data_IF_096920645087
#
_entry.id   IF_096920645087
#
_cell.length_a   1.000
_cell.length_b   1.000
_cell.length_c   1.000
_cell.angle_alpha   90.00
_cell.angle_beta   90.00
_cell.angle_gamma   90.00
#
_symmetry.space_group_name_H-M   'P 1'
#
loop_
_entity.id
_entity.type
_entity.pdbx_description
1 polymer ?
#
# COMPACT_ATOMS: atom_id res chain seq x y z
N UNK A 1 -15.05 4.92 21.77
CA UNK A 1 -16.22 5.28 22.41
C UNK A 1 -17.23 4.76 23.42
N UNK A 2 -17.17 3.24 23.39
CA UNK A 2 -18.44 2.70 24.19
C UNK A 2 -18.03 2.96 25.72
N UNK A 3 -16.63 2.80 26.00
CA UNK A 3 -15.56 2.61 27.53
C UNK A 3 -16.19 4.08 27.45
N UNK A 4 -16.04 5.16 27.23
CA UNK A 4 -15.40 7.08 27.00
C UNK A 4 -16.94 7.62 27.39
N UNK A 5 -18.31 6.63 26.66
CA UNK A 5 -19.91 7.19 27.19
C UNK A 5 -20.11 6.59 28.63
N UNK A 6 -19.81 5.60 28.53
CA UNK A 6 -20.20 4.69 29.92
C UNK A 6 -19.42 5.23 31.43
N UNK A 7 -18.38 5.77 31.28
CA UNK A 7 -17.30 6.70 32.43
C UNK A 7 -18.66 8.19 32.38
N UNK A 8 -18.65 8.82 30.98
CA UNK A 8 -19.44 10.22 31.10
C UNK A 8 -21.10 9.96 32.13
N UNK A 9 -21.69 8.74 31.88
CA UNK A 9 -22.78 8.71 32.35
C UNK A 9 -22.80 8.13 33.90
N UNK A 10 -21.40 7.62 34.44
CA UNK A 10 -21.13 7.23 35.43
C UNK A 10 -20.97 8.71 36.53
N UNK A 11 -20.10 9.75 35.88
CA UNK A 11 -19.63 11.18 36.23
C UNK A 11 -20.19 11.69 36.55
N UNK A 12 -21.65 11.07 35.84
CA UNK A 12 -23.14 12.10 36.23
C UNK A 12 -23.13 13.26 35.01
N UNK A 13 -22.47 13.16 33.81
CA UNK A 13 -22.87 14.26 32.68
C UNK A 13 -24.60 13.79 32.27
N UNK A 14 -25.23 14.95 31.78
CA UNK A 14 -26.27 14.46 31.44
C UNK A 14 -26.81 13.92 29.64
N UNK A 15 -28.02 12.90 29.72
CA UNK A 15 -27.80 12.59 28.21
C UNK A 15 -27.64 13.18 27.24
N UNK A 16 -28.28 14.82 27.57
CA UNK A 16 -28.07 15.49 25.95
C UNK A 16 -26.46 16.17 25.63
N UNK A 17 -26.39 16.10 26.91
CA UNK A 17 -24.47 16.60 26.91
C UNK A 17 -23.88 15.71 26.46
N UNK A 18 -23.59 13.93 26.75
CA UNK A 18 -23.03 13.07 25.91
C UNK A 18 -23.64 13.18 24.68
N UNK A 19 -24.65 12.80 24.12
CA UNK A 19 -25.45 12.80 22.64
C UNK A 19 -24.63 14.41 22.15
N UNK A 20 -24.44 15.02 22.89
CA UNK A 20 -23.37 16.24 21.35
C UNK A 20 -22.27 15.67 21.85
N UNK A 21 -21.46 15.41 23.16
CA UNK A 21 -20.26 14.98 22.35
C UNK A 21 -19.83 13.44 21.41
N UNK A 22 -21.01 12.61 21.63
CA UNK A 22 -21.05 11.65 20.67
C UNK A 22 -20.89 12.01 18.97
N UNK A 23 -22.16 13.31 19.03
CA UNK A 23 -22.17 13.66 17.46
C UNK A 23 -20.43 14.92 17.16
N UNK A 24 -20.82 15.31 17.73
CA UNK A 24 -19.13 16.13 17.78
C UNK A 24 -17.89 15.03 17.39
N UNK A 25 -17.99 14.06 18.43
CA UNK A 25 -16.54 12.78 18.21
C UNK A 25 -17.06 11.86 16.66
N UNK A 26 -18.30 11.96 16.48
CA UNK A 26 -18.22 11.29 15.13
C UNK A 26 -17.92 12.40 13.74
N UNK A 27 -18.21 13.46 14.24
CA UNK A 27 -18.05 14.65 13.17
C UNK A 27 -16.71 15.07 12.75
N UNK A 28 -15.44 14.74 14.31
CA UNK A 28 -14.20 14.83 14.16
C UNK A 28 -13.78 13.70 13.40
N UNK A 29 -14.23 12.58 13.89
CA UNK A 29 -13.80 11.09 13.33
C UNK A 29 -14.11 10.85 11.38
N UNK A 30 -15.19 11.39 11.11
CA UNK A 30 -15.65 11.78 9.43
C UNK A 30 -14.63 12.45 8.87
N UNK A 31 -14.21 14.07 9.55
CA UNK A 31 -13.41 14.70 9.20
C UNK A 31 -11.89 14.47 8.94
N UNK A 32 -11.29 13.56 10.17
CA UNK A 32 -10.17 12.87 9.82
C UNK A 32 -10.25 12.05 8.97
N UNK A 33 -11.14 11.16 8.68
CA UNK A 33 -11.22 10.17 7.86
C UNK A 33 -11.28 10.93 6.49
N UNK A 34 -11.47 11.50 6.12
CA UNK A 34 -11.88 12.54 5.04
C UNK A 34 -10.38 12.86 4.71
N UNK A 35 -9.63 13.46 5.71
CA UNK A 35 -8.54 14.15 5.14
C UNK A 35 -7.32 13.25 5.31
N UNK A 36 -7.65 12.17 5.58
CA UNK A 36 -6.14 10.61 5.47
C UNK A 36 -6.72 10.13 4.02
N UNK A 37 -7.75 10.15 3.42
CA UNK A 37 -8.36 9.61 2.42
C UNK A 37 -8.11 10.82 0.99
N UNK A 38 -8.23 11.90 1.34
CA UNK A 38 -7.66 12.85 0.33
C UNK A 38 -5.86 12.51 0.67
N UNK A 39 -5.39 12.58 1.61
CA UNK A 39 -3.79 12.64 2.12
C UNK A 39 -3.53 11.17 1.19
N UNK A 40 -4.07 9.85 1.66
CA UNK A 40 -3.77 9.27 0.23
C UNK A 40 -3.78 9.02 -1.00
N UNK A 41 -5.24 9.45 -1.48
CA UNK A 41 -4.78 10.04 -2.90
C UNK A 41 -3.88 10.80 -3.47
N UNK A 42 -3.24 11.61 -3.15
CA UNK A 42 -2.22 12.76 -2.88
C UNK A 42 -0.83 12.10 -3.40
N UNK A 43 -1.01 10.87 -2.27
CA UNK A 43 0.28 10.27 -1.85
C UNK A 43 0.19 9.05 -3.73
N UNK A 44 -0.72 8.99 -4.08
CA UNK A 44 -0.97 7.99 -5.01
C UNK A 44 -0.92 8.96 -6.33
N UNK A 45 -1.67 9.43 -7.05
CA UNK A 45 -1.30 10.53 -7.68
C UNK A 45 -0.20 10.63 -7.95
N UNK A 46 0.95 11.46 -6.85
CA UNK A 46 2.52 11.65 -6.80
C UNK A 46 3.11 10.70 -6.78
N UNK A 47 2.82 10.07 -6.22
CA UNK A 47 3.72 8.34 -6.30
C UNK A 47 3.86 7.62 -8.12
N UNK A 48 2.78 7.83 -8.36
CA UNK A 48 2.41 7.27 -9.99
C UNK A 48 3.21 8.42 -10.92
N UNK A 49 3.21 9.82 -10.70
CA UNK A 49 3.41 10.71 -11.10
C UNK A 49 5.03 10.47 -11.25
N UNK A 50 5.94 10.80 -10.17
CA UNK A 50 6.92 10.43 -9.86
C UNK A 50 7.82 9.22 -10.72
N UNK A 51 7.12 8.15 -10.62
CA UNK A 51 7.19 6.91 -11.64
C UNK A 51 7.56 7.14 -12.88
N UNK A 52 6.58 7.85 -13.12
CA UNK A 52 6.31 8.24 -14.70
C UNK A 52 7.17 9.07 -15.54
N UNK A 53 7.57 10.14 -14.64
CA UNK A 53 8.60 11.05 -14.77
C UNK A 53 9.88 10.09 -14.81
N UNK A 54 10.31 9.28 -13.65
CA UNK A 54 11.83 8.41 -14.32
C UNK A 54 11.29 7.88 -15.57
N UNK A 55 10.40 7.31 -15.70
CA UNK A 55 9.99 6.63 -17.47
C UNK A 55 9.53 5.08 -17.20
N UNK A 56 9.49 4.83 -15.45
CA UNK A 56 8.72 3.48 -15.36
C UNK A 56 7.02 2.95 -16.37
N UNK A 57 7.03 2.30 -16.69
CA UNK A 57 5.77 2.06 -17.26
C UNK A 57 5.13 1.04 -15.34
N UNK A 58 4.31 1.68 -15.98
CA UNK A 58 3.08 1.51 -14.27
C UNK A 58 1.82 0.36 -15.23
N UNK A 59 1.74 -0.62 -15.01
CA UNK A 59 0.89 -1.80 -15.72
C UNK A 59 -0.50 -0.87 -15.39
N UNK A 60 -1.50 -1.30 -16.14
CA UNK A 60 -3.08 -0.42 -16.02
C UNK A 60 -3.76 -0.90 -15.18
N UNK A 61 -3.78 -1.95 -14.15
CA UNK A 61 -4.51 -3.24 -12.91
C UNK A 61 -3.87 -2.24 -11.72
N UNK A 62 -2.32 -1.51 -11.82
CA UNK A 62 -1.64 -1.08 -10.86
C UNK A 62 -1.88 0.29 -10.59
N UNK A 63 -2.51 0.99 -11.77
CA UNK A 63 -2.69 2.27 -11.19
C UNK A 63 -3.90 2.80 -10.81
N UNK A 64 -3.83 4.25 -10.30
CA UNK A 64 -5.11 4.01 -9.14
C UNK A 64 -6.29 4.62 -9.10
N UNK A 65 -6.10 4.93 -10.85
CA UNK A 65 -7.34 5.53 -11.48
C UNK A 65 -7.93 4.21 -11.86
N UNK A 66 -7.44 3.05 -12.24
CA UNK A 66 -8.21 1.71 -12.30
C UNK A 66 -8.53 0.80 -11.08
N UNK A 67 -8.17 1.18 -9.66
CA UNK A 67 -8.96 0.67 -8.50
C UNK A 67 -10.25 1.18 -8.41
N UNK A 68 -11.37 0.26 -8.82
CA UNK A 68 -12.56 0.70 -8.48
C UNK A 68 -13.15 0.87 -7.29
N UNK A 69 -12.77 0.40 -6.26
CA UNK A 69 -12.87 -0.04 -4.81
C UNK A 69 -12.22 1.48 -3.94
N UNK A 70 -12.52 1.59 -3.16
CA UNK A 70 -12.22 3.00 -2.13
C UNK A 70 -11.96 4.29 -2.36
N UNK A 71 -12.55 4.66 -3.99
CA UNK A 71 -12.40 5.95 -4.37
C UNK A 71 -10.83 5.83 -4.84
N UNK A 72 -10.12 4.63 -5.70
CA UNK A 72 -9.11 4.80 -6.23
C UNK A 72 -7.65 4.29 -5.63
N UNK A 73 -8.34 3.88 -4.36
CA UNK A 73 -7.48 3.33 -3.12
C UNK A 73 -7.23 2.08 -3.02
N UNK A 74 -6.14 1.23 -3.04
CA UNK A 74 -6.29 -0.33 -2.95
C UNK A 74 -6.88 -1.03 -1.82
N UNK A 75 -7.35 -2.13 -1.95
CA UNK A 75 -7.78 -2.70 -0.67
C UNK A 75 -6.47 -3.03 0.30
N UNK A 76 -6.90 -3.19 1.85
CA UNK A 76 -5.87 -3.94 2.56
C UNK A 76 -5.33 -4.58 2.57
N UNK A 77 -4.10 -4.69 2.76
CA UNK A 77 -3.10 -6.03 2.23
C UNK A 77 -2.72 -6.18 0.30
N UNK A 78 -2.91 -5.24 0.00
CA UNK A 78 -2.39 -5.33 -1.40
C UNK A 78 -1.55 -4.13 -1.46
N UNK A 79 -0.96 -4.01 -2.50
CA UNK A 79 0.32 -2.58 -2.72
C UNK A 79 -0.14 -1.41 -3.10
N UNK A 80 0.62 -0.16 -3.08
CA UNK A 80 -0.14 0.79 -3.93
C UNK A 80 -0.03 0.56 -4.91
N UNK A 81 1.09 0.43 -5.23
CA UNK A 81 1.07 0.45 -6.77
C UNK A 81 2.16 -0.85 -7.51
N UNK A 82 3.02 -0.80 -8.30
CA UNK A 82 3.81 -1.59 -9.46
C UNK A 82 4.48 -0.96 -10.49
N UNK A 83 5.53 -0.75 -10.80
CA UNK A 83 6.52 -0.56 -12.18
C UNK A 83 7.41 -1.01 -12.83
N UNK A 84 7.72 -1.03 -13.89
CA UNK A 84 8.46 -1.76 -14.55
C UNK A 84 9.60 -0.79 -15.02
N UNK A 85 10.85 -0.39 -15.11
CA UNK A 85 11.71 0.12 -15.23
C UNK A 85 11.54 0.67 -17.03
N UNK A 86 12.30 1.33 -17.41
CA UNK A 86 12.32 1.26 -18.55
C UNK A 86 13.07 0.53 -19.79
N UNK A 87 14.35 -0.03 -19.23
CA UNK A 87 15.15 -0.74 -19.67
C UNK A 87 14.40 -2.43 -19.36
N UNK A 88 13.38 -2.52 -18.13
CA UNK A 88 13.14 -3.82 -17.77
C UNK A 88 13.82 -4.52 -17.03
N UNK A 89 15.03 -3.55 -16.10
CA UNK A 89 16.12 -4.65 -15.66
C UNK A 89 15.42 -4.50 -14.08
N UNK A 90 13.99 -3.80 -13.64
CA UNK A 90 13.72 -3.52 -12.28
C UNK A 90 12.42 -3.36 -11.96
N UNK A 91 11.65 -4.52 -11.20
CA UNK A 91 10.13 -4.22 -11.05
C UNK A 91 10.18 -3.29 -9.26
N UNK A 92 9.80 -2.16 -9.53
CA UNK A 92 9.36 -1.70 -8.05
C UNK A 92 7.85 -1.83 -7.71
N UNK A 93 7.95 -2.31 -6.31
CA UNK A 93 6.10 -2.67 -5.47
C UNK A 93 6.80 -1.42 -4.70
N UNK A 94 5.48 -0.32 -5.09
CA UNK A 94 5.15 0.66 -4.67
C UNK A 94 4.59 1.04 -3.48
N UNK A 95 5.08 1.59 -2.26
CA UNK A 95 4.25 1.80 -1.24
C UNK A 95 4.28 3.34 -1.63
N UNK A 96 2.90 4.01 -1.13
CA UNK A 96 3.08 5.62 -1.85
C UNK A 96 1.98 5.95 -0.22
N UNK A 97 2.94 7.41 -0.07
CA UNK A 97 2.37 8.41 0.99
C UNK A 97 2.12 10.00 0.96
N UNK A 98 1.42 10.04 1.10
CA UNK A 98 1.17 11.81 0.97
C UNK A 98 1.05 12.47 2.06
N UNK A 99 1.13 13.47 1.77
CA UNK A 99 1.50 15.01 3.00
C UNK A 99 2.26 14.49 3.89
N UNK A 100 1.57 14.46 4.97
CA UNK A 100 1.92 14.22 6.47
C UNK A 100 1.97 12.70 6.76
N UNK A 101 1.46 11.77 6.02
CA UNK A 101 1.39 10.16 6.61
C UNK A 101 2.98 9.60 6.20
N UNK A 102 2.96 8.98 7.09
CA UNK A 102 4.09 8.02 7.51
C UNK A 102 4.43 6.45 7.33
N UNK A 103 5.04 5.80 7.17
CA UNK A 103 5.10 4.43 7.84
C UNK A 103 4.88 3.58 8.87
N UNK A 104 3.35 3.17 8.81
CA UNK A 104 3.28 2.18 10.35
C UNK A 104 4.60 2.08 10.95
N UNK A 105 4.89 2.29 12.12
CA UNK A 105 5.79 1.63 12.86
C UNK A 105 5.29 0.55 14.12
N UNK A 106 3.76 -0.05 13.90
CA UNK A 106 3.56 -1.39 14.23
C UNK A 106 3.83 -2.06 13.34
N UNK A 107 4.40 -3.50 13.39
CA UNK A 107 5.09 -4.35 12.64
C UNK A 107 3.57 -5.43 12.45
N UNK A 108 3.41 -6.10 11.27
CA UNK A 108 2.25 -6.50 10.70
C UNK A 108 2.92 -8.19 10.58
N UNK A 109 2.25 -9.47 10.72
CA UNK A 109 2.36 -10.37 10.19
C UNK A 109 2.36 -10.56 8.98
N UNK A 110 3.75 -11.60 7.84
CA UNK A 110 3.56 -12.00 7.10
C UNK A 110 3.27 -13.55 7.05
N UNK A 111 3.21 -14.00 5.87
CA UNK A 111 2.93 -15.20 5.53
C UNK A 111 3.65 -16.29 5.95
N UNK A 112 4.89 -15.76 5.43
CA UNK A 112 6.38 -16.70 5.91
C UNK A 112 7.41 -16.17 6.54
N UNK A 113 7.58 -14.83 6.98
CA UNK A 113 8.40 -14.08 7.20
C UNK A 113 8.59 -13.72 8.64
N UNK A 114 7.55 -14.12 9.74
CA UNK A 114 7.17 -13.58 11.05
C UNK A 114 6.32 -12.08 10.78
N UNK A 115 7.18 -11.02 11.64
CA UNK A 115 6.70 -9.50 11.65
C UNK A 115 7.45 -8.73 10.73
N UNK A 116 7.02 -7.95 10.37
CA UNK A 116 7.60 -7.44 9.02
C UNK A 116 7.15 -5.41 9.40
N UNK A 117 7.60 -4.50 8.99
CA UNK A 117 7.29 -3.62 9.21
C UNK A 117 6.95 -3.03 7.67
N UNK A 118 5.89 -2.35 7.60
CA UNK A 118 5.46 -1.32 6.34
C UNK A 118 6.64 -1.17 5.49
N UNK A 119 7.03 -0.96 4.28
CA UNK A 119 7.87 -0.80 3.35
C UNK A 119 9.13 -1.26 3.39
N UNK A 120 9.09 -2.23 4.11
CA UNK A 120 10.60 -3.37 4.28
C UNK A 120 10.26 -4.71 3.05
N UNK A 121 11.42 -5.31 2.93
CA UNK A 121 11.06 -6.41 1.89
C UNK A 121 10.13 -7.47 2.27
N UNK A 122 10.26 -7.72 3.62
CA UNK A 122 9.20 -8.80 3.80
C UNK A 122 8.05 -8.65 3.61
N UNK A 123 7.27 -7.40 3.92
CA UNK A 123 6.06 -7.21 4.20
C UNK A 123 5.71 -6.61 2.40
N UNK A 124 6.77 -6.35 1.60
CA UNK A 124 6.33 -6.28 0.26
C UNK A 124 6.07 -7.65 -0.40
N UNK A 125 6.91 -8.75 -0.64
CA UNK A 125 6.57 -10.10 -0.85
C UNK A 125 5.07 -10.19 -0.30
N UNK A 126 4.94 -10.45 1.07
CA UNK A 126 3.79 -10.55 1.61
C UNK A 126 2.51 -9.67 0.78
N UNK A 127 3.17 -8.41 0.36
CA UNK A 127 1.64 -8.10 -0.06
C UNK A 127 1.36 -8.24 -1.58
N UNK A 128 2.80 -8.71 -2.33
CA UNK A 128 2.91 -9.31 -3.45
C UNK A 128 1.93 -10.71 -3.75
N UNK A 129 2.04 -11.13 -2.58
CA UNK A 129 1.46 -12.21 -2.63
C UNK A 129 -0.16 -12.00 -2.22
N UNK A 130 -0.86 -11.05 -1.22
CA UNK A 130 -1.88 -10.64 -1.33
C UNK A 130 -2.73 -10.14 -2.21
N UNK A 131 -2.09 -9.70 -3.14
CA UNK A 131 -2.44 -8.73 -4.10
C UNK A 131 -2.59 -9.81 -5.59
N UNK A 132 -3.74 -10.22 -5.62
CA UNK A 132 -4.15 -11.00 -7.10
C UNK A 132 -3.41 -10.31 -8.46
N UNK A 133 -2.78 -9.24 -8.64
CA UNK A 133 -2.90 -8.54 -9.58
C UNK A 133 -1.17 -9.02 -10.17
N UNK A 134 -0.34 -9.33 -8.85
CA UNK A 134 0.74 -9.56 -9.60
C UNK A 134 0.95 -11.25 -9.99
N UNK A 135 0.01 -11.95 -9.29
CA UNK A 135 -0.23 -13.31 -9.89
C UNK A 135 -0.48 -13.04 -11.32
N UNK A 136 -1.59 -12.43 -11.80
CA UNK A 136 -2.08 -12.34 -13.05
C UNK A 136 -1.34 -11.44 -14.04
N UNK A 137 -0.41 -10.24 -13.46
CA UNK A 137 0.52 -9.52 -14.33
C UNK A 137 1.58 -10.56 -14.59
N UNK A 138 2.00 -11.50 -13.78
CA UNK A 138 3.09 -12.50 -14.07
C UNK A 138 2.92 -13.63 -14.86
N UNK A 139 1.52 -13.77 -14.71
CA UNK A 139 0.80 -14.82 -15.52
C UNK A 139 0.89 -14.34 -17.35
N UNK A 140 0.37 -12.90 -17.16
CA UNK A 140 0.14 -12.49 -18.82
C UNK A 140 1.64 -11.96 -19.30
N UNK A 141 2.92 -12.04 -18.66
CA UNK A 141 3.96 -11.40 -19.01
C UNK A 141 4.89 -12.91 -18.24
N UNK A 142 4.99 -13.69 -18.55
CA UNK A 142 5.91 -14.77 -18.20
C UNK A 142 7.18 -14.31 -18.23
N UNK A 143 7.56 -13.67 -19.11
CA UNK A 143 9.57 -13.24 -19.42
C UNK A 143 9.24 -12.30 -18.55
N UNK A 144 8.49 -11.19 -17.80
CA UNK A 144 9.24 -10.87 -16.39
C UNK A 144 9.08 -11.37 -14.95
N UNK A 145 8.43 -12.71 -15.13
CA UNK A 145 8.21 -13.99 -13.73
C UNK A 145 9.48 -14.29 -14.13
N UNK A 146 9.81 -15.39 -15.24
CA UNK A 146 11.24 -15.66 -15.13
C UNK A 146 12.62 -15.07 -14.97
N UNK A 147 12.41 -13.70 -15.35
CA UNK A 147 13.62 -12.31 -14.96
C UNK A 147 14.06 -12.25 -13.23
N UNK A 148 12.50 -12.00 -12.48
CA UNK A 148 12.35 -12.14 -11.86
C UNK A 148 13.04 -13.11 -10.68
N UNK A 149 12.33 -14.47 -11.40
CA UNK A 149 13.28 -15.77 -10.67
C UNK A 149 14.85 -16.04 -11.13
N UNK A 150 15.15 -15.61 -11.91
CA UNK A 150 16.82 -15.86 -12.54
C UNK A 150 17.64 -14.49 -12.19
N UNK A 151 16.87 -13.37 -11.62
CA UNK A 151 17.38 -12.23 -10.89
C UNK A 151 18.09 -11.23 -11.78
N UNK A 152 17.28 -11.60 -13.27
CA UNK A 152 17.62 -10.59 -14.81
C UNK A 152 16.72 -9.19 -14.35
N UNK A 153 15.61 -9.69 -13.67
CA UNK A 153 14.58 -8.49 -13.25
C UNK A 153 14.42 -8.11 -11.83
N UNK A 154 15.72 -7.36 -11.31
CA UNK A 154 15.71 -6.93 -9.73
C UNK A 154 14.62 -6.35 -9.28
N UNK A 155 13.98 -7.15 -7.69
CA UNK A 155 12.93 -6.40 -6.96
C UNK A 155 13.16 -5.11 -6.50
N UNK A 156 12.80 -4.35 -6.30
CA UNK A 156 12.51 -3.32 -5.27
C UNK A 156 11.59 -2.74 -4.55
N UNK A 157 11.67 -2.80 -3.20
CA UNK A 157 10.17 -1.97 -2.38
C UNK A 157 10.71 -0.45 -2.42
N UNK A 158 9.92 0.28 -2.86
CA UNK A 158 10.05 1.67 -3.15
C UNK A 158 8.99 2.35 -2.50
N UNK A 159 9.06 3.27 -1.32
CA UNK A 159 8.52 3.79 -0.30
C UNK A 159 8.55 5.48 -1.02
N UNK A 160 7.22 6.03 -1.48
CA UNK A 160 7.86 7.56 -2.61
C UNK A 160 6.45 8.07 -1.04
N UNK A 161 7.10 9.10 -1.11
CA UNK A 161 6.53 10.46 -0.03
C UNK A 161 6.28 11.69 -0.79
N UNK A 162 5.14 12.05 -1.32
CA UNK A 162 4.82 13.11 -1.85
C UNK A 162 4.10 14.30 -0.82
N UNK A 163 5.26 14.78 0.09
CA UNK A 163 4.85 15.90 0.76
C UNK A 163 4.58 17.10 0.57
N UNK A 164 4.67 17.76 -1.13
CA UNK A 164 4.10 18.73 -1.76
C UNK A 164 4.33 18.43 -3.10
N UNK A 165 3.69 19.64 -3.98
CA UNK A 165 3.69 18.83 -5.10
C UNK A 165 5.20 19.45 -6.20
N UNK A 166 5.99 19.58 -5.38
CA UNK A 166 7.40 19.80 -5.55
C UNK A 166 8.98 18.97 -5.11
N UNK A 167 8.16 18.27 -4.00
CA UNK A 167 8.90 17.76 -3.31
C UNK A 167 8.36 15.94 -2.62
N UNK A 168 9.53 15.45 -3.57
CA UNK A 168 9.25 13.87 -3.61
C UNK A 168 10.29 13.28 -3.02
N UNK A 169 10.48 12.69 -1.71
CA UNK A 169 11.46 12.31 -0.90
C UNK A 169 11.32 10.38 -1.02
N UNK A 170 11.89 9.22 -1.53
CA UNK A 170 11.96 7.98 -2.01
C UNK A 170 12.96 7.56 -1.21
N UNK A 171 12.46 6.02 -0.48
CA UNK A 171 12.83 4.87 0.16
C UNK A 171 12.95 3.83 -0.68
N UNK A 172 14.62 3.43 -0.91
CA UNK A 172 14.92 2.41 -1.90
C UNK A 172 14.77 1.04 -0.79
N UNK A 173 14.36 0.05 -1.04
CA UNK A 173 14.54 -1.11 -0.17
C UNK A 173 14.75 -2.59 -1.15
N UNK A 174 16.11 -2.55 -2.11
CA UNK A 174 16.32 -3.66 -2.83
C UNK A 174 15.80 -5.00 -2.11
N UNK A 175 15.21 -5.64 -2.93
CA UNK A 175 14.80 -7.22 -2.52
C UNK A 175 15.13 -8.61 -3.32
N UNK A 176 15.06 -9.65 -3.25
CA UNK A 176 14.72 -10.90 -3.99
C UNK A 176 13.56 -11.95 -3.39
N UNK A 177 12.74 -12.60 -3.98
CA UNK A 177 12.17 -13.74 -3.27
C UNK A 177 12.80 -14.61 -2.90
N UNK A 178 11.66 -15.18 -2.04
CA UNK A 178 12.53 -16.23 -0.82
C UNK A 178 11.97 -17.59 -1.64
N UNK A 179 12.56 -18.79 -1.43
CA UNK A 179 11.85 -20.30 -2.13
C UNK A 179 10.47 -20.18 -1.95
N UNK A 180 9.72 -19.64 -0.64
CA UNK A 180 8.50 -20.18 -0.02
C UNK A 180 7.66 -19.38 -0.73
N UNK A 181 8.67 -18.11 -0.70
CA UNK A 181 7.26 -16.77 -1.56
C UNK A 181 7.13 -16.98 -3.16
N UNK A 182 8.47 -17.68 -3.52
CA UNK A 182 8.55 -18.12 -5.20
C UNK A 182 7.48 -19.26 -5.66
N UNK A 183 7.59 -19.97 -4.54
CA UNK A 183 6.31 -21.06 -4.87
C UNK A 183 4.92 -20.71 -4.53
N UNK A 184 5.25 -20.20 -3.70
CA UNK A 184 3.46 -19.48 -3.46
C UNK A 184 2.91 -18.25 -4.04
N UNK A 185 4.03 -17.54 -5.32
CA UNK A 185 3.54 -17.23 -6.56
C UNK A 185 3.41 -17.98 -7.59
N UNK A 186 4.57 -18.87 -8.20
CA UNK A 186 4.04 -19.70 -8.87
C UNK A 186 2.58 -20.54 -8.90
N UNK A 187 2.22 -21.18 -7.65
CA UNK A 187 1.56 -21.62 -7.27
C UNK A 187 -0.49 -21.02 -7.60
N UNK A 188 -0.16 -19.39 -7.02
CA UNK A 188 -0.98 -18.90 -7.64
C UNK A 188 -1.19 -18.82 -9.37
N UNK A 189 -0.25 -17.99 -9.85
CA UNK A 189 -0.26 -18.08 -11.13
C UNK A 189 -0.58 -19.78 -12.00
N UNK A 190 -0.37 -20.47 -11.70
CA UNK A 190 -0.98 -22.04 -11.90
C UNK A 190 -2.11 -21.85 -11.94
N UNK A 191 -2.88 -21.38 -10.77
CA UNK A 191 -4.01 -21.79 -10.44
C UNK A 191 -5.17 -21.10 -11.29
N UNK A 192 -4.85 -19.61 -11.79
CA UNK A 192 -5.12 -19.21 -12.82
C UNK A 192 -5.88 -19.37 -14.00
#
# INVERSE_FOLDING_TARGET
>A
MKRTREKLEIDGYDDRTIRQLDTQADAASNAHKALNDAGARIGEAGGEKYLTEQGYHIPDEFRADNVTVNGGTAPGGWVDGMGLSPDGGELVVSEYKGVTAELSRTPVNTRFEGKALQGGPAYARDHMLSDPRFAQYFHDHPEVWEGVKNGSIRLNAKTIYTRTPDLTEVGDQPFSLTPEVTQALQQAIDNL
#
